data_IF_034012582032
#
_entry.id   IF_034012582032
#
_cell.length_a   1.000
_cell.length_b   1.000
_cell.length_c   1.000
_cell.angle_alpha   90.00
_cell.angle_beta   90.00
_cell.angle_gamma   90.00
#
_symmetry.space_group_name_H-M   'P 1'
#
loop_
_entity.id
_entity.type
_entity.pdbx_description
1 polymer ?
#
# COMPACT_ATOMS: atom_id res chain seq x y z
N UNK A 1 24.54 -7.74 -6.33
CA UNK A 1 24.84 -6.99 -7.42
C UNK A 1 24.02 -6.88 -8.86
N UNK A 2 22.96 -7.33 -8.92
CA UNK A 2 22.21 -6.76 -10.18
C UNK A 2 21.45 -5.48 -9.64
N UNK A 3 21.26 -5.64 -8.41
CA UNK A 3 20.67 -4.37 -8.03
C UNK A 3 21.38 -2.83 -7.93
N UNK A 4 23.08 -3.08 -7.73
CA UNK A 4 23.43 -1.84 -7.68
C UNK A 4 23.72 -1.62 -8.87
N UNK A 5 23.63 -2.57 -10.34
CA UNK A 5 24.02 -2.30 -11.65
C UNK A 5 22.91 -1.15 -12.25
N UNK A 6 21.43 -1.79 -11.78
CA UNK A 6 20.50 -1.18 -12.18
C UNK A 6 20.12 0.82 -11.72
N UNK A 7 20.61 0.53 -10.31
CA UNK A 7 20.67 1.88 -9.89
C UNK A 7 21.62 3.04 -10.22
N UNK A 8 22.90 2.07 -10.84
CA UNK A 8 24.02 2.95 -11.18
C UNK A 8 23.84 3.32 -12.64
N UNK A 9 23.04 2.64 -13.41
CA UNK A 9 22.62 2.72 -14.64
C UNK A 9 21.70 3.77 -15.14
N UNK A 10 20.82 3.77 -14.20
CA UNK A 10 19.86 4.85 -14.01
C UNK A 10 20.29 6.33 -13.51
N UNK A 11 21.29 6.17 -12.77
CA UNK A 11 21.93 7.44 -12.00
C UNK A 11 22.75 7.75 -13.21
N UNK A 12 23.69 6.74 -14.05
CA UNK A 12 25.04 7.18 -14.57
C UNK A 12 23.76 7.53 -16.72
N UNK A 13 22.52 7.49 -16.72
CA UNK A 13 21.71 7.58 -17.33
C UNK A 13 21.56 8.93 -17.49
N UNK A 14 21.10 9.44 -16.09
CA UNK A 14 20.51 10.61 -15.65
C UNK A 14 21.77 11.76 -15.53
N UNK A 15 22.89 11.24 -15.11
CA UNK A 15 24.21 11.93 -15.12
C UNK A 15 25.43 12.64 -16.03
N UNK A 16 24.83 11.73 -17.84
CA UNK A 16 25.15 11.79 -18.89
C UNK A 16 24.62 12.93 -19.51
N UNK A 17 24.41 15.00 -19.11
CA UNK A 17 23.86 15.33 -19.57
C UNK A 17 23.86 16.39 -20.69
N UNK A 18 24.30 16.21 -21.75
CA UNK A 18 24.99 16.80 -23.29
C UNK A 18 23.70 15.85 -24.12
N UNK A 19 23.59 15.28 -24.01
CA UNK A 19 23.19 14.13 -25.09
C UNK A 19 22.20 13.52 -24.41
N UNK A 20 20.67 13.92 -23.93
CA UNK A 20 19.37 12.93 -24.19
C UNK A 20 19.09 12.15 -25.42
N UNK A 21 19.70 11.51 -25.58
CA UNK A 21 19.38 11.17 -27.61
C UNK A 21 18.05 10.56 -27.03
N UNK A 22 17.18 9.83 -28.54
CA UNK A 22 16.23 9.50 -27.95
C UNK A 22 16.43 7.76 -27.92
N UNK A 23 17.32 7.50 -28.18
CA UNK A 23 17.62 6.08 -27.46
C UNK A 23 17.89 5.75 -26.20
N UNK A 24 18.37 7.57 -25.93
CA UNK A 24 18.42 7.23 -24.21
C UNK A 24 16.96 7.33 -23.39
N UNK A 25 16.28 7.63 -24.05
CA UNK A 25 14.70 7.84 -23.76
C UNK A 25 14.12 6.75 -23.90
N UNK A 26 14.25 5.96 -25.22
CA UNK A 26 13.43 4.59 -25.63
C UNK A 26 14.38 3.47 -24.39
N UNK A 27 15.15 3.19 -24.14
CA UNK A 27 15.60 2.58 -23.04
C UNK A 27 15.77 3.30 -21.45
N UNK A 28 15.57 4.15 -21.19
CA UNK A 28 14.65 4.91 -19.45
C UNK A 28 13.13 4.23 -19.82
N UNK A 29 12.41 4.00 -20.76
CA UNK A 29 11.01 4.21 -21.00
C UNK A 29 11.16 2.05 -20.62
N UNK A 30 11.71 1.27 -21.54
CA UNK A 30 12.08 -0.30 -21.21
C UNK A 30 12.38 -0.15 -20.25
N UNK A 31 13.24 -0.20 -19.61
CA UNK A 31 13.27 -0.12 -18.31
C UNK A 31 12.57 0.05 -16.83
N UNK A 32 11.40 1.29 -17.38
CA UNK A 32 10.33 1.23 -16.30
C UNK A 32 9.33 0.72 -16.80
N UNK A 33 9.29 0.39 -17.85
CA UNK A 33 7.95 -0.72 -18.29
C UNK A 33 8.48 -2.08 -17.15
N UNK A 34 9.85 -2.54 -17.37
CA UNK A 34 10.19 -4.09 -17.04
C UNK A 34 10.33 -4.20 -15.37
N UNK A 35 10.28 -2.56 -14.48
CA UNK A 35 9.81 -2.20 -13.28
C UNK A 35 7.89 -2.18 -13.18
N UNK A 36 7.51 -1.78 -14.02
CA UNK A 36 6.04 -1.98 -13.95
C UNK A 36 5.83 -3.25 -14.19
N UNK A 37 5.95 -3.95 -15.05
CA UNK A 37 5.45 -5.37 -15.08
C UNK A 37 6.34 -6.11 -13.91
N UNK A 38 7.13 -5.96 -13.06
CA UNK A 38 7.34 -6.74 -12.21
C UNK A 38 6.44 -5.90 -10.61
N UNK A 39 5.81 -4.83 -10.75
CA UNK A 39 5.17 -4.56 -9.51
C UNK A 39 3.67 -5.18 -9.67
N UNK A 40 3.11 -4.99 -11.21
CA UNK A 40 1.61 -5.78 -11.39
C UNK A 40 1.94 -7.28 -11.33
N UNK A 41 3.15 -7.73 -11.33
CA UNK A 41 3.24 -9.65 -11.16
C UNK A 41 3.21 -9.27 -9.66
N UNK A 42 4.23 -9.10 -8.99
CA UNK A 42 3.87 -9.10 -7.62
C UNK A 42 2.48 -8.65 -6.59
N UNK A 43 1.99 -7.06 -6.99
CA UNK A 43 0.63 -7.24 -6.80
C UNK A 43 -0.82 -7.99 -6.85
N UNK A 44 -0.49 -8.78 -8.65
CA UNK A 44 -1.15 -9.96 -8.94
C UNK A 44 -1.49 -11.57 -8.24
N UNK A 45 0.18 -11.32 -7.46
CA UNK A 45 0.43 -12.59 -7.05
C UNK A 45 0.21 -13.09 -5.51
N UNK A 46 0.05 -11.72 -4.51
CA UNK A 46 -0.77 -11.21 -3.72
C UNK A 46 -2.52 -12.03 -3.71
N UNK A 47 -3.29 -10.69 -5.09
CA UNK A 47 -4.63 -10.86 -5.22
C UNK A 47 -5.13 -12.38 -5.31
N UNK A 48 -3.87 -13.02 -6.01
CA UNK A 48 -4.42 -14.71 -6.11
C UNK A 48 -3.93 -15.48 -5.17
N UNK A 49 -3.10 -15.30 -4.75
CA UNK A 49 -2.59 -16.69 -3.42
C UNK A 49 -2.56 -15.69 -2.58
N UNK A 50 -3.20 -15.30 -1.67
CA UNK A 50 -3.07 -14.36 -0.01
C UNK A 50 -3.20 -15.12 0.84
N UNK A 51 -3.44 -16.09 0.88
CA UNK A 51 -3.97 -17.51 1.75
C UNK A 51 -2.18 -18.20 2.19
N UNK A 52 -0.97 -17.87 1.20
CA UNK A 52 0.07 -18.38 1.19
C UNK A 52 1.35 -17.20 1.97
N UNK A 53 1.47 -17.65 3.06
CA UNK A 53 1.96 -16.83 3.85
C UNK A 53 3.14 -16.48 3.66
N UNK A 54 4.08 -17.69 2.94
CA UNK A 54 5.47 -17.22 2.65
C UNK A 54 5.75 -16.70 1.18
N UNK A 55 4.58 -16.90 0.39
CA UNK A 55 4.47 -15.98 -0.88
C UNK A 55 4.13 -14.52 -0.32
N UNK A 56 3.32 -14.07 0.19
CA UNK A 56 2.87 -12.42 1.03
C UNK A 56 4.37 -11.91 1.65
N UNK A 57 5.22 -12.70 2.13
CA UNK A 57 6.39 -12.27 2.74
C UNK A 57 7.60 -11.94 0.96
N UNK A 58 7.59 -12.36 0.29
CA UNK A 58 8.14 -12.92 -0.75
C UNK A 58 7.67 -11.41 -1.77
N UNK A 59 6.49 -10.95 -1.81
CA UNK A 59 6.09 -10.18 -2.19
C UNK A 59 5.94 -8.60 -2.10
N UNK A 60 6.10 -8.73 -0.30
CA UNK A 60 6.68 -7.83 0.48
C UNK A 60 7.70 -7.42 0.14
N UNK A 61 8.60 -7.85 0.38
CA UNK A 61 9.93 -7.96 0.20
C UNK A 61 10.18 -6.98 -1.28
N UNK A 62 9.41 -7.99 -2.56
CA UNK A 62 9.87 -6.88 -3.85
C UNK A 62 9.40 -5.82 -4.16
N UNK A 63 7.78 -5.55 -3.39
CA UNK A 63 7.46 -4.35 -3.67
C UNK A 63 8.45 -3.29 -2.91
N UNK A 64 8.76 -3.22 -1.28
CA UNK A 64 9.86 -2.98 -1.14
C UNK A 64 10.49 -2.33 -2.08
N UNK A 65 11.51 -2.91 -2.55
CA UNK A 65 12.69 -3.13 -3.44
C UNK A 65 11.98 -2.23 -4.94
N UNK A 66 10.58 -2.16 -5.32
CA UNK A 66 10.43 -1.34 -6.93
C UNK A 66 10.15 -0.32 -6.61
N UNK A 67 9.08 -0.03 -4.76
CA UNK A 67 9.20 1.00 -4.57
C UNK A 67 10.23 2.14 -4.11
N UNK A 68 11.65 1.55 -3.75
CA UNK A 68 12.70 2.55 -3.67
C UNK A 68 12.90 2.52 -5.21
N UNK A 69 13.25 1.91 -6.17
CA UNK A 69 13.30 2.15 -7.24
C UNK A 69 12.36 3.64 -7.63
N UNK A 70 10.87 3.65 -7.53
CA UNK A 70 10.15 4.44 -8.17
C UNK A 70 10.77 5.66 -7.42
N UNK A 71 11.17 5.59 -6.06
CA UNK A 71 11.23 6.88 -5.30
C UNK A 71 12.50 7.51 -6.02
N UNK A 72 13.64 6.88 -6.18
CA UNK A 72 15.15 7.12 -6.86
C UNK A 72 14.51 7.83 -8.29
N UNK A 73 13.92 7.40 -8.75
CA UNK A 73 13.77 8.10 -10.21
C UNK A 73 12.86 9.33 -9.87
N UNK A 74 11.55 9.47 -9.00
CA UNK A 74 11.33 10.93 -8.57
C UNK A 74 12.32 11.85 -7.96
N UNK A 75 12.98 11.33 -7.31
CA UNK A 75 14.13 12.17 -6.68
C UNK A 75 14.43 13.18 -7.85
N UNK A 76 14.61 12.91 -8.69
CA UNK A 76 15.17 13.65 -9.90
C UNK A 76 14.55 14.17 -10.80
N UNK A 77 12.84 14.44 -10.42
CA UNK A 77 12.21 14.96 -11.47
C UNK A 77 12.37 15.81 -12.11
N UNK A 78 12.42 17.35 -11.33
CA UNK A 78 11.94 18.65 -10.94
C UNK A 78 13.66 19.27 -11.73
N UNK A 79 14.41 17.89 -11.45
CA UNK A 79 15.54 18.36 -12.10
C UNK A 79 16.25 18.00 -13.76
N UNK A 80 15.06 16.62 -13.78
CA UNK A 80 15.05 16.52 -15.51
C UNK A 80 14.40 17.63 -15.85
N UNK A 81 13.35 17.53 -15.51
CA UNK A 81 12.25 18.50 -16.25
C UNK A 81 12.42 20.01 -16.40
N UNK A 82 13.47 20.61 -15.65
CA UNK A 82 13.85 21.91 -15.59
C UNK A 82 14.71 22.31 -16.87
N UNK A 83 15.52 21.08 -17.75
CA UNK A 83 16.23 21.01 -18.56
C UNK A 83 15.86 20.27 -19.75
N UNK A 84 14.70 19.49 -19.72
CA UNK A 84 14.12 18.61 -20.95
C UNK A 84 12.39 18.84 -20.79
N UNK A 85 11.92 19.74 -20.51
CA UNK A 85 10.84 19.21 -20.17
C UNK A 85 9.99 19.45 -21.76
N UNK A 86 9.31 18.00 -21.85
CA UNK A 86 8.88 17.84 -23.26
C UNK A 86 7.62 16.71 -22.70
N UNK A 87 6.73 16.18 -23.42
CA UNK A 87 5.96 15.38 -23.78
C UNK A 87 6.24 13.63 -22.67
N UNK A 88 6.91 13.53 -23.72
CA UNK A 88 7.65 12.33 -23.26
C UNK A 88 8.30 11.99 -22.20
N UNK A 89 8.92 12.90 -21.71
CA UNK A 89 9.57 13.05 -20.17
C UNK A 89 8.57 13.21 -18.90
N UNK A 90 7.12 13.97 -19.40
CA UNK A 90 6.58 14.25 -18.74
C UNK A 90 5.19 13.06 -18.16
N UNK A 91 5.24 12.27 -19.80
CA UNK A 91 4.43 10.97 -19.37
C UNK A 91 5.21 10.11 -18.75
N UNK A 92 6.37 9.64 -18.66
CA UNK A 92 6.84 9.35 -17.94
C UNK A 92 7.39 9.02 -16.96
N UNK A 93 7.03 10.32 -16.34
CA UNK A 93 6.97 10.60 -14.76
C UNK A 93 5.83 10.68 -14.21
N UNK A 94 4.54 11.01 -14.93
CA UNK A 94 2.86 10.62 -14.83
C UNK A 94 2.99 8.86 -14.59
N UNK A 95 3.77 8.28 -15.29
CA UNK A 95 3.48 6.87 -15.45
C UNK A 95 4.20 6.11 -14.29
N UNK A 96 5.58 7.22 -13.52
CA UNK A 96 6.11 6.26 -12.73
C UNK A 96 5.38 7.35 -11.19
N UNK A 97 4.64 8.17 -11.12
CA UNK A 97 3.59 8.50 -10.49
C UNK A 97 2.64 7.85 -9.64
N UNK A 98 2.17 7.39 -10.66
CA UNK A 98 0.58 6.37 -10.76
C UNK A 98 1.61 5.01 -10.04
N UNK A 99 2.43 4.36 -10.81
CA UNK A 99 2.99 3.25 -10.39
C UNK A 99 3.61 3.03 -8.98
N UNK A 100 4.07 4.49 -8.59
CA UNK A 100 5.15 4.17 -7.08
C UNK A 100 3.22 4.32 -5.99
N UNK A 101 2.32 5.22 -6.64
CA UNK A 101 1.14 5.13 -5.59
C UNK A 101 0.26 3.51 -5.62
N UNK A 102 0.56 2.73 -6.56
CA UNK A 102 0.40 1.82 -6.07
C UNK A 102 1.44 0.59 -5.39
N UNK A 103 2.65 0.41 -5.65
CA UNK A 103 3.95 0.10 -4.74
C UNK A 103 3.77 0.73 -3.09
N UNK A 104 3.21 2.18 -3.10
CA UNK A 104 3.32 2.40 -1.57
C UNK A 104 1.79 1.84 -1.15
N UNK A 105 0.73 1.84 -1.92
CA UNK A 105 -0.31 1.14 -1.28
C UNK A 105 -0.77 -0.55 -0.98
N UNK A 106 0.07 -1.19 -1.59
CA UNK A 106 0.33 -3.02 -1.41
C UNK A 106 1.57 -3.25 -0.65
N UNK A 107 2.27 -2.30 -0.51
CA UNK A 107 3.13 -2.17 0.85
C UNK A 107 2.80 -1.64 2.11
N UNK A 108 2.16 -0.79 1.98
CA UNK A 108 1.37 -0.72 3.84
C UNK A 108 0.36 -1.66 3.98
N UNK A 109 -0.12 -2.06 2.55
CA UNK A 109 -1.28 -3.31 3.10
C UNK A 109 -0.91 -4.71 3.79
N UNK A 110 0.42 -5.09 3.02
CA UNK A 110 1.24 -5.99 3.66
C UNK A 110 1.84 -6.03 4.37
N UNK A 111 2.20 -4.85 5.22
CA UNK A 111 3.13 -4.43 5.73
C UNK A 111 3.10 -5.05 7.27
N UNK A 112 1.43 -4.94 7.68
CA UNK A 112 0.52 -5.97 9.12
C UNK A 112 1.15 -7.39 9.02
N UNK A 113 1.29 -7.81 7.71
CA UNK A 113 1.15 -9.27 7.28
C UNK A 113 2.75 -9.89 7.90
N UNK A 114 3.35 -8.96 6.94
CA UNK A 114 4.91 -8.91 7.67
C UNK A 114 5.48 -8.52 8.94
N UNK A 115 4.77 -8.37 9.61
CA UNK A 115 5.01 -8.27 10.87
C UNK A 115 5.86 -6.99 11.32
N UNK A 116 5.61 -5.75 10.47
CA UNK A 116 5.67 -4.53 10.45
C UNK A 116 4.81 -3.24 11.29
N UNK A 117 5.15 -2.35 11.58
CA UNK A 117 4.06 -1.51 12.09
C UNK A 117 3.37 -0.47 11.12
N UNK A 118 2.47 -0.87 10.75
CA UNK A 118 1.23 0.36 9.45
C UNK A 118 1.53 1.47 10.29
N UNK A 119 0.70 2.46 9.28
CA UNK A 119 0.74 3.90 9.63
C UNK A 119 -1.04 3.97 9.23
N UNK A 120 -1.62 3.15 8.56
CA UNK A 120 -2.58 2.71 7.89
C UNK A 120 -3.11 3.24 6.89
N UNK A 121 -3.76 2.69 5.84
CA UNK A 121 -4.06 3.10 4.22
C UNK A 121 -5.10 4.21 4.55
N UNK A 122 -4.80 5.19 3.70
CA UNK A 122 -5.71 6.41 3.68
C UNK A 122 -7.18 6.14 2.85
N UNK A 123 -8.34 6.29 3.63
CA UNK A 123 -9.34 5.73 3.08
C UNK A 123 -9.61 6.31 1.16
N UNK A 124 -8.94 6.79 0.92
CA UNK A 124 -8.91 7.39 -0.98
C UNK A 124 -8.01 6.24 -1.28
N UNK A 125 -7.24 5.89 -0.58
CA UNK A 125 -5.93 4.87 -1.55
C UNK A 125 -7.31 3.60 -1.25
N UNK A 126 -7.13 3.22 -0.31
CA UNK A 126 -8.34 2.05 0.20
C UNK A 126 -9.39 1.93 -0.89
N UNK A 127 -9.95 2.85 -0.83
CA UNK A 127 -11.45 3.13 -1.89
C UNK A 127 -11.23 3.14 -2.80
N UNK A 128 -10.71 4.22 -3.61
CA UNK A 128 -10.24 4.41 -5.02
C UNK A 128 -9.04 3.39 -5.78
N UNK A 129 -8.29 3.06 -5.17
CA UNK A 129 -7.43 1.63 -5.86
C UNK A 129 -7.44 0.37 -5.33
N UNK A 130 -7.32 0.19 -4.04
CA UNK A 130 -7.30 -1.09 -3.35
C UNK A 130 -8.28 -1.65 -4.02
N UNK A 131 -9.60 -1.05 -3.23
CA UNK A 131 -10.97 -2.05 -3.47
C UNK A 131 -11.26 -2.38 -5.23
N UNK A 132 -10.97 -1.59 -6.18
CA UNK A 132 -11.37 -1.76 -7.44
C UNK A 132 -10.35 -3.26 -7.95
N UNK A 133 -9.39 -3.44 -7.11
CA UNK A 133 -8.15 -4.17 -7.31
C UNK A 133 -8.90 -5.69 -6.84
N UNK A 134 -9.51 -5.26 -6.02
CA UNK A 134 -10.02 -6.87 -4.79
C UNK A 134 -11.22 -7.07 -5.88
N UNK A 135 -12.01 -6.26 -6.04
CA UNK A 135 -13.32 -6.45 -6.54
C UNK A 135 -12.89 -7.33 -8.19
N UNK A 136 -12.18 -6.73 -8.58
CA UNK A 136 -11.85 -7.18 -9.55
C UNK A 136 -10.87 -8.67 -9.99
N UNK A 137 -10.25 -8.83 -8.66
CA UNK A 137 -9.76 -10.17 -8.03
C UNK A 137 -10.94 -10.73 -7.98
N UNK A 138 -12.26 -10.84 -7.71
CA UNK A 138 -12.74 -11.77 -6.98
C UNK A 138 -13.01 -11.70 -5.11
N UNK A 139 -12.55 -10.63 -4.52
CA UNK A 139 -12.24 -10.83 -3.48
C UNK A 139 -14.08 -10.16 -2.66
N UNK A 140 -14.32 -10.74 -1.35
CA UNK A 140 -15.36 -9.96 -0.55
C UNK A 140 -15.02 -9.07 0.16
N UNK A 141 -16.24 -8.37 -0.07
CA UNK A 141 -16.00 -7.29 1.34
C UNK A 141 -17.62 -7.25 2.20
N UNK A 142 -17.01 -6.97 3.45
CA UNK A 142 -18.04 -7.48 4.32
C UNK A 142 -17.81 -6.51 5.54
N UNK A 143 -19.08 -5.20 5.66
CA UNK A 143 -18.80 -4.59 6.96
C UNK A 143 -19.26 -5.13 8.05
N UNK A 144 -18.90 -5.14 9.18
CA UNK A 144 -19.37 -5.73 10.40
C UNK A 144 -20.44 -5.01 11.29
N UNK A 145 -21.42 -5.77 11.52
CA UNK A 145 -22.57 -5.14 12.73
C UNK A 145 -21.91 -4.92 13.78
N UNK A 146 -20.81 -4.07 14.30
CA UNK A 146 -20.18 -3.66 15.35
C UNK A 146 -20.40 -2.17 15.79
N UNK A 147 -21.57 -1.68 16.69
CA UNK A 147 -21.53 -0.44 16.84
C UNK A 147 -20.56 0.65 17.48
N UNK A 148 -19.72 1.28 16.78
CA UNK A 148 -18.85 1.96 17.35
C UNK A 148 -18.97 3.35 16.96
N UNK A 149 -18.54 4.37 17.89
CA UNK A 149 -19.26 5.92 17.06
C UNK A 149 -18.09 6.54 16.34
N UNK A 150 -17.59 6.20 16.22
CA UNK A 150 -16.54 7.05 15.17
C UNK A 150 -15.87 6.45 14.48
N UNK A 151 -16.06 5.04 14.28
CA UNK A 151 -15.07 3.93 13.29
C UNK A 151 -16.18 2.97 13.21
N UNK A 152 -16.17 2.24 12.34
CA UNK A 152 -16.78 0.84 11.76
C UNK A 152 -15.71 -0.09 11.38
N UNK A 153 -15.73 -1.52 11.67
CA UNK A 153 -14.94 -2.61 10.98
C UNK A 153 -15.49 -3.45 9.66
N UNK A 154 -14.32 -3.71 8.86
CA UNK A 154 -14.27 -4.12 7.46
C UNK A 154 -13.45 -5.08 7.47
N UNK A 155 -14.37 -6.50 6.88
CA UNK A 155 -13.64 -7.97 6.84
C UNK A 155 -13.85 -7.75 5.40
N UNK A 156 -12.24 -8.58 4.34
CA UNK A 156 -12.08 -8.52 3.10
C UNK A 156 -11.57 -10.06 3.41
N UNK A 157 -11.80 -10.97 2.23
CA UNK A 157 -11.91 -12.08 2.35
C UNK A 157 -11.62 -13.00 0.85
N UNK A 158 -11.27 -13.67 0.93
CA UNK A 158 -10.75 -14.26 -0.79
C UNK A 158 -10.11 -15.71 -0.09
N UNK A 159 -11.20 -16.45 -0.88
CA UNK A 159 -10.98 -18.24 -0.18
C UNK A 159 -11.34 -18.39 1.40
N UNK A 160 -9.91 -19.33 1.89
CA UNK A 160 -9.30 -18.96 3.10
C UNK A 160 -9.03 -18.02 4.01
N UNK A 161 -8.44 -16.81 3.07
CA UNK A 161 -7.58 -16.28 3.60
C UNK A 161 -8.87 -14.55 4.32
N UNK A 162 -8.22 -13.82 5.27
CA UNK A 162 -9.21 -12.99 5.35
C UNK A 162 -7.94 -11.61 6.64
N UNK A 163 -8.32 -10.34 6.06
CA UNK A 163 -7.93 -9.12 6.36
C UNK A 163 -9.03 -8.52 6.97
N UNK A 164 -9.39 -8.01 8.41
CA UNK A 164 -10.05 -7.34 9.36
C UNK A 164 -9.86 -6.38 9.40
N UNK A 165 -10.16 -5.05 9.04
CA UNK A 165 -9.86 -3.80 9.15
C UNK A 165 -10.90 -2.76 10.34
N UNK A 166 -10.18 -1.85 11.24
CA UNK A 166 -10.88 -0.79 11.74
C UNK A 166 -10.88 0.75 10.56
N UNK A 167 -11.67 1.41 10.30
CA UNK A 167 -12.02 2.31 9.60
C UNK A 167 -12.90 3.56 10.53
N UNK A 168 -11.77 4.70 10.46
CA UNK A 168 -11.87 6.00 11.17
C UNK A 168 -13.07 6.43 10.49
N UNK A 169 -14.13 7.00 10.64
CA UNK A 169 -15.34 7.91 10.03
C UNK A 169 -14.98 9.46 10.59
N UNK A 170 -13.59 9.72 10.92
CA UNK A 170 -13.45 11.14 11.06
C UNK A 170 -12.86 11.50 10.08
N UNK A 171 -12.63 12.98 9.92
CA UNK A 171 -12.27 13.66 8.49
C UNK A 171 -10.64 13.41 8.38
N UNK A 172 -9.96 13.65 7.36
CA UNK A 172 -8.48 12.79 6.93
C UNK A 172 -8.07 14.17 8.14
N UNK A 173 -6.73 13.93 8.56
CA UNK A 173 -5.63 14.78 8.88
C UNK A 173 -5.00 15.76 8.48
N UNK A 174 -5.07 16.74 8.57
CA UNK A 174 -4.87 17.80 7.87
C UNK A 174 -3.55 18.13 8.86
N UNK A 175 -1.99 17.81 8.73
CA UNK A 175 -0.59 18.07 9.36
C UNK A 175 -0.36 19.27 9.18
N UNK A 176 -0.56 19.96 7.87
CA UNK A 176 0.01 21.20 7.58
C UNK A 176 -0.94 22.52 8.55
N UNK A 177 -2.26 22.54 8.49
CA UNK A 177 -3.01 22.97 9.66
C UNK A 177 -2.91 22.61 10.86
N UNK A 178 -2.53 21.66 11.13
CA UNK A 178 -2.12 20.71 12.80
C UNK A 178 -3.51 20.19 13.35
N UNK A 179 -4.36 19.92 12.17
CA UNK A 179 -5.79 19.18 12.43
C UNK A 179 -5.88 17.71 12.47
N UNK A 180 -5.70 17.30 13.83
CA UNK A 180 -5.40 16.01 14.22
C UNK A 180 -6.70 15.39 14.59
N UNK A 181 -7.24 14.29 13.60
CA UNK A 181 -8.58 13.65 13.89
C UNK A 181 -8.62 11.82 14.03
N UNK A 182 -7.13 12.02 15.05
CA UNK A 182 -6.98 10.56 15.33
C UNK A 182 -8.14 9.65 16.56
N UNK A 183 -8.28 8.26 16.16
CA UNK A 183 -9.06 7.78 17.60
C UNK A 183 -8.23 6.70 18.13
N UNK A 184 -8.52 6.60 19.29
CA UNK A 184 -7.90 5.18 19.70
C UNK A 184 -9.35 4.10 19.73
N UNK A 185 -9.22 3.10 19.18
CA UNK A 185 -10.56 2.01 19.09
C UNK A 185 -10.36 0.91 19.64
N UNK A 186 -10.41 0.80 20.88
CA UNK A 186 -10.78 -0.42 21.75
C UNK A 186 -11.90 -1.47 21.53
N UNK A 187 -11.21 -2.35 21.43
CA UNK A 187 -12.67 -3.39 20.87
C UNK A 187 -12.27 -5.08 21.60
N UNK A 188 -13.35 -5.94 21.61
CA UNK A 188 -13.31 -7.51 22.25
C UNK A 188 -13.75 -8.17 21.05
N UNK A 189 -12.74 -9.06 21.29
CA UNK A 189 -13.43 -10.45 20.58
C UNK A 189 -14.43 -11.49 20.92
N UNK A 190 -14.95 -12.20 19.74
CA UNK A 190 -16.15 -13.29 20.64
C UNK A 190 -15.11 -14.50 21.62
N UNK A 191 -16.08 -14.78 22.40
CA UNK A 191 -15.27 -16.51 23.03
C UNK A 191 -15.28 -16.27 24.34
N UNK A 192 -14.74 -17.19 24.90
CA UNK A 192 -14.79 -17.07 26.41
C UNK A 192 -14.01 -16.41 27.51
N UNK A 193 -12.82 -16.01 26.90
CA UNK A 193 -11.55 -15.54 27.36
C UNK A 193 -11.49 -14.27 26.34
N UNK A 194 -12.14 -13.65 25.53
CA UNK A 194 -12.32 -12.47 24.69
C UNK A 194 -11.23 -11.74 25.30
N UNK A 195 -9.84 -11.85 24.79
CA UNK A 195 -8.98 -10.69 24.68
C UNK A 195 -9.27 -9.71 23.64
N UNK A 196 -9.33 -8.56 23.84
CA UNK A 196 -9.56 -7.19 23.22
C UNK A 196 -8.55 -6.85 22.82
N UNK A 197 -8.19 -5.56 21.81
CA UNK A 197 -6.98 -4.62 21.71
C UNK A 197 -7.40 -3.31 21.34
N UNK A 198 -6.29 -2.61 21.53
CA UNK A 198 -6.75 -1.17 21.10
C UNK A 198 -5.66 -0.98 20.41
N UNK A 199 -5.82 0.22 19.05
CA UNK A 199 -5.46 0.66 18.17
C UNK A 199 -5.65 1.86 18.00
N UNK A 200 -4.72 2.87 17.58
CA UNK A 200 -4.64 4.16 17.13
C UNK A 200 -4.71 4.09 15.71
N UNK A 201 -6.04 5.50 15.20
CA UNK A 201 -6.38 5.00 13.82
C UNK A 201 -6.37 6.31 13.79
N UNK A 202 -5.49 6.56 12.12
CA UNK A 202 -5.92 8.23 12.03
C UNK A 202 -7.00 8.42 11.33
N UNK A 203 -7.51 9.95 11.42
CA UNK A 203 -8.25 10.08 10.91
C UNK A 203 -8.44 9.65 9.00
N UNK A 204 -9.65 9.23 8.96
CA UNK A 204 -9.96 9.04 7.83
C UNK A 204 -9.35 7.48 7.30
N UNK A 205 -8.56 6.96 8.05
CA UNK A 205 -7.55 6.01 7.65
C UNK A 205 -8.64 4.09 7.99
N UNK A 206 -8.16 3.09 7.10
CA UNK A 206 -8.11 2.03 7.52
C UNK A 206 -6.92 1.23 8.31
N UNK A 207 -7.18 0.80 9.46
CA UNK A 207 -5.73 -0.05 10.33
C UNK A 207 -6.30 -1.32 10.11
N UNK A 208 -5.34 -2.28 9.64
CA UNK A 208 -5.52 -4.13 9.64
C UNK A 208 -5.07 -3.98 11.50
N UNK A 209 -6.14 -4.85 11.16
CA UNK A 209 -6.27 -5.40 13.20
C UNK A 209 -5.92 -6.55 13.22
N UNK A 210 -6.39 -7.55 12.05
CA UNK A 210 -6.67 -9.51 12.30
C UNK A 210 -6.52 -9.52 10.36
N UNK A 211 -5.49 -10.58 10.81
CA UNK A 211 -5.65 -11.05 9.30
C UNK A 211 -6.15 -12.68 9.60
N UNK A 212 -6.13 -13.51 8.13
CA UNK A 212 -5.84 -15.07 8.44
C UNK A 212 -5.00 -15.64 7.29
N UNK A 213 -4.37 -16.01 7.24
CA UNK A 213 -3.17 -17.09 6.33
C UNK A 213 -3.11 -18.24 6.64
N UNK A 214 -2.64 -19.33 6.27
CA UNK A 214 -2.15 -20.61 6.25
C UNK A 214 -1.29 -20.97 7.17
N UNK A 215 -0.44 -19.40 7.90
CA UNK A 215 0.15 -19.95 9.16
C UNK A 215 0.03 -18.98 10.74
N UNK A 216 -1.04 -17.59 10.21
CA UNK A 216 -1.72 -17.32 11.03
C UNK A 216 -3.10 -18.20 10.96
N UNK A 217 -3.69 -19.10 11.42
CA UNK A 217 -4.60 -19.54 11.48
C UNK A 217 -5.81 -18.67 12.40
N UNK A 218 -5.63 -18.09 13.16
CA UNK A 218 -6.12 -17.57 14.27
C UNK A 218 -7.27 -16.52 13.68
N UNK A 219 -8.41 -16.27 13.69
CA UNK A 219 -9.08 -15.39 13.32
C UNK A 219 -10.54 -15.33 14.21
N UNK A 220 -10.59 -13.99 14.74
CA UNK A 220 -12.18 -13.83 15.82
C UNK A 220 -12.65 -12.68 15.27
N UNK A 221 -14.36 -12.86 15.74
CA UNK A 221 -14.89 -11.68 15.13
C UNK A 221 -15.20 -11.02 16.36
N UNK A 222 -15.07 -9.57 16.09
CA UNK A 222 -15.39 -8.17 17.00
C UNK A 222 -16.71 -8.53 17.18
N UNK A 223 -16.97 -8.14 18.45
CA UNK A 223 -18.32 -8.43 19.29
C UNK A 223 -18.80 -6.90 20.12
N UNK A 224 -17.81 -6.36 20.35
CA UNK A 224 -17.97 -4.60 21.23
C UNK A 224 -16.76 -3.92 20.87
N UNK A 225 -16.80 -2.79 20.58
CA UNK A 225 -15.78 -1.67 20.22
C UNK A 225 -15.96 -0.74 20.88
N UNK A 226 -15.26 0.59 21.16
CA UNK A 226 -15.45 2.05 21.52
C UNK A 226 -14.48 2.66 20.71
N UNK A 227 -14.85 3.93 20.64
CA UNK A 227 -13.83 4.97 20.28
C UNK A 227 -13.63 6.05 21.43
N UNK A 228 -12.11 6.79 21.20
CA UNK A 228 -11.94 7.78 22.07
C UNK A 228 -11.33 8.90 21.17
N UNK A 229 -11.57 10.10 20.75
CA UNK A 229 -10.85 11.39 20.29
C UNK A 229 -9.59 11.41 20.79
N UNK A 230 -8.50 11.78 20.09
CA UNK A 230 -6.85 12.21 20.42
C UNK A 230 -6.74 13.18 19.98
#
# INVERSE_FOLDING_TARGET
MRRMKLLIFFVCLICTIPSFSQDDYDRSLNELEKVNDLLLDASASFLKFPNNHSNTIIVFNQLKELNTIYKEIQSNKYEVLSKWDNYKVRLFYDTTDKMQAIADAFEELLRTIAGYTSSGIEGTVMEVLLEPLFDEAGWEKRILNVTCPDAYFVEYSYEDFKMMFVKSTRPRNDYMNNCYHNIEVTFTYEGPYGAGGSYYVGGNKYRMIQFKDNENVSYRKVVKAKSIRK
#
